data_IF_689134113335
#
_entry.id   IF_689134113335
#
_cell.length_a   1.000
_cell.length_b   1.000
_cell.length_c   1.000
_cell.angle_alpha   90.00
_cell.angle_beta   90.00
_cell.angle_gamma   90.00
#
_symmetry.space_group_name_H-M   'P 1'
#
loop_
_entity.id
_entity.type
_entity.pdbx_description
1 polymer ?
#
# COMPACT_ATOMS: atom_id res chain seq x y z
N UNK A 1 12.08 56.34 42.46
CA UNK A 1 11.54 55.14 41.85
C UNK A 1 10.75 55.67 41.27
N UNK A 2 10.30 56.48 40.89
CA UNK A 2 8.96 57.00 39.49
C UNK A 2 9.58 56.88 38.35
N UNK A 3 11.14 57.70 38.17
CA UNK A 3 11.62 57.47 36.88
C UNK A 3 12.20 56.13 36.43
N UNK A 4 12.66 55.42 37.48
CA UNK A 4 13.15 53.91 36.81
C UNK A 4 12.10 52.79 36.52
N UNK A 5 10.44 53.39 36.90
CA UNK A 5 9.34 52.43 36.23
C UNK A 5 8.97 53.40 35.20
N UNK A 6 9.09 54.42 35.02
CA UNK A 6 8.76 55.43 33.36
C UNK A 6 9.79 54.47 32.36
N UNK A 7 11.16 54.12 32.93
CA UNK A 7 12.27 54.10 31.79
C UNK A 7 11.90 52.49 31.74
N UNK A 8 11.73 51.25 32.77
CA UNK A 8 11.02 50.27 32.43
C UNK A 8 10.00 49.97 31.37
N UNK A 9 8.93 50.80 31.71
CA UNK A 9 7.76 50.95 30.80
C UNK A 9 7.57 51.57 29.23
N UNK A 10 8.47 52.60 29.43
CA UNK A 10 9.37 52.75 27.61
C UNK A 10 10.43 51.87 26.98
N UNK A 11 11.10 50.76 27.82
CA UNK A 11 11.59 49.86 27.27
C UNK A 11 10.57 48.73 26.79
N UNK A 12 9.90 48.48 27.51
CA UNK A 12 8.75 47.18 27.18
C UNK A 12 8.18 47.62 26.59
N UNK A 13 7.60 49.09 26.25
CA UNK A 13 6.92 48.95 24.84
C UNK A 13 7.56 49.25 23.24
N UNK A 14 8.76 49.30 23.79
CA UNK A 14 10.01 49.45 22.06
C UNK A 14 9.97 48.09 22.03
N UNK A 15 10.03 47.14 22.86
CA UNK A 15 11.06 45.61 22.23
C UNK A 15 9.20 44.93 21.94
N UNK A 16 7.96 45.70 22.20
CA UNK A 16 6.45 45.03 21.91
C UNK A 16 6.54 45.74 20.08
N UNK A 17 7.20 46.71 20.04
CA UNK A 17 6.75 47.25 18.49
C UNK A 17 8.12 46.47 17.56
N UNK A 18 8.81 45.54 18.04
CA UNK A 18 9.78 44.77 17.30
C UNK A 18 9.06 43.71 16.40
N UNK A 19 7.87 42.99 17.25
CA UNK A 19 7.00 41.63 17.06
C UNK A 19 6.34 41.51 16.25
N UNK A 20 6.15 42.49 15.27
CA UNK A 20 4.97 42.74 14.49
C UNK A 20 5.36 42.55 13.11
N UNK A 21 6.40 42.03 12.38
CA UNK A 21 6.89 41.75 11.15
C UNK A 21 7.18 40.17 10.73
N UNK A 22 7.03 39.27 10.95
CA UNK A 22 7.62 37.72 11.69
C UNK A 22 6.52 36.89 10.81
N UNK A 23 5.58 37.41 10.84
CA UNK A 23 4.07 36.70 9.83
C UNK A 23 3.74 36.78 9.29
N UNK A 24 3.80 38.10 7.56
CA UNK A 24 3.47 38.54 6.81
C UNK A 24 4.44 37.16 6.20
N UNK A 25 5.12 36.82 6.06
CA UNK A 25 6.00 35.50 5.03
C UNK A 25 4.94 34.44 5.03
N UNK A 26 4.22 33.89 6.06
CA UNK A 26 3.26 32.72 5.80
C UNK A 26 1.72 32.89 5.20
N UNK A 27 1.60 34.39 5.32
CA UNK A 27 0.63 34.51 4.37
C UNK A 27 0.79 34.78 3.13
N UNK A 28 1.93 35.23 2.29
CA UNK A 28 2.54 35.43 1.25
C UNK A 28 2.47 34.14 0.68
N UNK A 29 2.67 32.74 1.42
CA UNK A 29 2.74 31.37 0.70
C UNK A 29 1.67 30.67 0.74
N UNK A 30 0.22 30.90 1.65
CA UNK A 30 -0.99 30.41 2.28
C UNK A 30 -1.90 31.07 1.22
N UNK A 31 -2.14 32.07 0.75
CA UNK A 31 -2.61 32.91 -0.21
C UNK A 31 -1.95 32.85 -1.87
N UNK A 32 -0.99 32.54 -1.70
CA UNK A 32 -0.52 31.93 -3.23
C UNK A 32 -0.44 30.96 -4.20
N UNK A 33 -1.26 29.93 -3.50
CA UNK A 33 -1.25 28.67 -4.11
C UNK A 33 -2.03 28.87 -5.26
N UNK A 34 -2.39 29.76 -6.21
CA UNK A 34 -3.28 29.39 -7.34
C UNK A 34 -1.88 29.63 -8.83
N UNK A 35 -1.56 28.49 -9.00
CA UNK A 35 -0.57 27.96 -10.85
C UNK A 35 0.38 28.51 -10.32
N UNK A 36 1.24 27.34 -9.93
CA UNK A 36 2.28 26.56 -10.18
C UNK A 36 2.46 24.88 -10.64
N UNK A 37 2.15 24.64 -11.99
CA UNK A 37 2.56 23.24 -12.44
C UNK A 37 3.72 22.90 -11.63
N UNK A 38 4.02 22.65 -10.54
CA UNK A 38 4.88 21.80 -10.03
C UNK A 38 4.63 19.65 -10.70
N UNK A 39 5.20 19.55 -11.73
CA UNK A 39 5.49 18.36 -12.08
C UNK A 39 6.22 17.66 -10.84
N UNK A 40 5.47 17.66 -10.08
CA UNK A 40 6.26 16.97 -8.29
C UNK A 40 6.18 15.33 -9.58
N UNK A 41 7.02 14.68 -9.70
CA UNK A 41 7.11 13.32 -10.04
C UNK A 41 6.54 12.86 -8.79
N UNK A 42 5.51 12.34 -9.03
CA UNK A 42 4.82 11.41 -7.82
C UNK A 42 5.35 10.03 -7.62
N UNK A 43 6.66 10.24 -6.58
CA UNK A 43 7.15 8.46 -6.76
C UNK A 43 5.72 7.26 -6.42
N UNK A 44 5.71 6.39 -6.94
CA UNK A 44 4.95 5.42 -7.01
C UNK A 44 4.61 4.94 -5.37
N UNK A 45 3.66 5.29 -4.80
CA UNK A 45 3.35 5.14 -3.44
C UNK A 45 2.60 3.22 -3.53
N UNK A 46 3.88 3.20 -2.15
CA UNK A 46 3.23 1.32 -1.92
C UNK A 46 1.98 0.94 -1.32
N UNK A 47 1.10 0.13 -1.79
CA UNK A 47 0.27 -0.21 -1.93
C UNK A 47 -0.29 -0.56 -0.17
N UNK A 48 -1.12 -0.23 0.74
CA UNK A 48 -1.65 -0.35 1.87
C UNK A 48 -1.03 -1.76 2.14
N UNK A 49 -0.81 -1.87 3.78
CA UNK A 49 -0.31 -3.22 4.41
C UNK A 49 -1.21 -3.85 4.72
N UNK A 50 -2.51 -3.66 4.67
CA UNK A 50 -3.91 -4.42 5.09
C UNK A 50 -4.52 -5.21 3.80
N UNK A 51 -5.67 -5.29 4.14
CA UNK A 51 -6.08 -6.34 2.96
C UNK A 51 -7.78 -5.72 2.68
N UNK A 52 -7.77 -4.01 3.01
CA UNK A 52 -8.82 -3.80 2.57
C UNK A 52 -9.38 -3.73 1.20
N UNK A 53 -8.33 -3.20 0.46
CA UNK A 53 -8.50 -3.35 -1.10
C UNK A 53 -8.96 -4.59 -1.93
N UNK A 54 -8.01 -5.14 -1.24
CA UNK A 54 -8.37 -6.81 -1.88
C UNK A 54 -10.03 -7.37 -1.36
N UNK A 55 -10.36 -7.33 0.01
CA UNK A 55 -11.58 -7.47 0.50
C UNK A 55 -13.16 -6.71 -0.33
N UNK A 56 -12.35 -5.12 -0.88
CA UNK A 56 -13.04 -4.42 -1.70
C UNK A 56 -13.90 -4.89 -2.80
N UNK A 57 -12.27 -5.82 -3.54
CA UNK A 57 -11.96 -6.54 -5.12
C UNK A 57 -13.15 -7.69 -4.71
N UNK A 58 -13.25 -8.56 -3.73
CA UNK A 58 -13.74 -9.64 -3.30
C UNK A 58 -15.24 -9.15 -3.15
N UNK A 59 -16.12 -8.76 -2.45
CA UNK A 59 -17.10 -8.60 -2.43
C UNK A 59 -17.68 -7.98 -3.40
N UNK A 60 -17.01 -7.31 -3.99
CA UNK A 60 -17.84 -6.53 -5.55
C UNK A 60 -17.59 -7.53 -6.75
N UNK A 61 -16.90 -8.26 -6.69
CA UNK A 61 -16.76 -9.51 -7.45
C UNK A 61 -18.16 -10.27 -7.92
N UNK A 62 -18.81 -10.22 -8.56
CA UNK A 62 -20.19 -11.15 -9.23
C UNK A 62 -19.59 -11.91 -9.46
N UNK A 63 -20.05 -13.57 -8.78
CA UNK A 63 -20.19 -14.94 -9.50
C UNK A 63 -21.39 -15.54 -8.90
N UNK A 64 -21.79 -16.51 -9.55
CA UNK A 64 -22.90 -17.27 -9.18
C UNK A 64 -22.49 -18.90 -8.95
N UNK A 65 -21.10 -19.56 -8.94
CA UNK A 65 -20.27 -20.60 -8.59
C UNK A 65 -19.36 -20.54 -7.43
N UNK A 66 -18.59 -21.04 -7.56
CA UNK A 66 -17.36 -20.33 -6.70
C UNK A 66 -16.44 -19.07 -7.39
N UNK A 67 -16.07 -18.35 -6.62
CA UNK A 67 -15.23 -17.49 -6.66
C UNK A 67 -13.86 -17.35 -5.99
N UNK A 68 -12.68 -17.88 -6.89
CA UNK A 68 -11.53 -18.27 -6.20
C UNK A 68 -11.06 -16.87 -5.88
N UNK A 69 -10.53 -17.45 -4.40
CA UNK A 69 -10.13 -15.66 -3.42
C UNK A 69 -8.80 -15.56 -3.79
N UNK A 70 -7.65 -15.61 -4.72
CA UNK A 70 -6.73 -15.30 -4.75
C UNK A 70 -6.67 -14.68 -6.57
N UNK A 71 -7.37 -14.90 -7.08
CA UNK A 71 -7.59 -14.56 -8.42
C UNK A 71 -9.09 -14.10 -8.91
N UNK A 72 -9.99 -13.89 -7.55
CA UNK A 72 -11.19 -13.17 -8.12
C UNK A 72 -11.95 -13.76 -9.38
N UNK A 73 -11.16 -15.09 -9.99
CA UNK A 73 -11.95 -15.43 -11.00
C UNK A 73 -13.43 -16.54 -10.71
N UNK A 74 -14.17 -16.47 -11.37
CA UNK A 74 -15.55 -16.91 -11.19
C UNK A 74 -15.89 -18.57 -11.93
N UNK A 75 -15.30 -19.53 -11.08
CA UNK A 75 -15.26 -21.20 -11.59
C UNK A 75 -16.51 -22.22 -11.67
N UNK A 76 -16.37 -23.16 -11.61
CA UNK A 76 -17.36 -23.90 -11.50
C UNK A 76 -16.87 -24.75 -9.95
N UNK A 77 -15.61 -25.04 -9.96
CA UNK A 77 -14.93 -25.89 -9.10
C UNK A 77 -13.66 -25.47 -8.29
N UNK A 78 -13.66 -25.57 -6.97
CA UNK A 78 -11.99 -24.65 -6.53
C UNK A 78 -11.10 -25.47 -7.26
N UNK A 79 -10.86 -26.88 -7.74
CA UNK A 79 -9.39 -26.67 -8.26
C UNK A 79 -9.57 -26.22 -9.72
N UNK A 80 -10.72 -25.73 -10.45
CA UNK A 80 -10.59 -24.71 -11.91
C UNK A 80 -9.79 -23.37 -11.26
N UNK A 81 -9.54 -22.88 -10.29
CA UNK A 81 -8.87 -21.60 -9.73
C UNK A 81 -7.75 -21.60 -10.55
N UNK A 82 -7.04 -20.66 -11.63
CA UNK A 82 -6.35 -20.37 -12.12
C UNK A 82 -5.06 -20.09 -10.99
N UNK A 83 -4.29 -19.80 -11.12
CA UNK A 83 -3.10 -19.27 -10.24
C UNK A 83 -2.81 -17.89 -10.56
N UNK A 84 -2.33 -17.33 -9.56
CA UNK A 84 -2.56 -15.84 -9.35
C UNK A 84 -1.38 -15.21 -10.38
N UNK A 85 0.03 -16.05 -10.78
CA UNK A 85 0.82 -16.13 -11.74
C UNK A 85 1.40 -16.69 -12.20
N UNK A 86 0.31 -17.12 -13.90
CA UNK A 86 0.53 -18.22 -14.31
C UNK A 86 1.92 -18.35 -15.11
N UNK A 87 2.67 -17.17 -15.40
CA UNK A 87 3.79 -16.98 -16.17
C UNK A 87 5.29 -17.39 -15.12
N UNK A 88 4.87 -17.31 -13.45
CA UNK A 88 5.89 -17.66 -13.02
C UNK A 88 5.31 -18.69 -12.08
N UNK A 89 4.38 -19.46 -12.23
CA UNK A 89 3.99 -20.50 -11.01
C UNK A 89 3.53 -21.43 -12.01
N UNK A 90 3.73 -22.89 -11.32
CA UNK A 90 2.68 -24.02 -12.02
C UNK A 90 1.63 -24.52 -11.00
N UNK A 91 0.58 -25.13 -11.62
CA UNK A 91 -0.70 -25.81 -10.88
C UNK A 91 -0.68 -27.13 -10.50
N UNK A 92 -0.96 -27.65 -9.36
CA UNK A 92 -0.60 -29.06 -9.17
C UNK A 92 -1.94 -29.38 -8.26
N UNK A 93 -2.15 -30.57 -8.78
CA UNK A 93 -3.57 -30.91 -7.86
C UNK A 93 -3.27 -31.47 -6.64
N UNK A 94 -3.48 -31.79 -5.82
CA UNK A 94 -3.17 -32.47 -4.40
C UNK A 94 -4.11 -33.65 -4.43
N UNK A 95 -5.26 -33.55 -5.01
CA UNK A 95 -6.54 -35.12 -4.73
C UNK A 95 -7.37 -33.97 -3.98
N UNK A 96 -8.33 -34.86 -3.06
CA UNK A 96 -9.88 -34.19 -3.03
C UNK A 96 -10.38 -32.53 -3.56
N UNK A 97 -10.05 -32.98 -4.63
CA UNK A 97 -10.74 -31.20 -5.61
C UNK A 97 -9.64 -30.20 -4.88
N UNK A 98 -8.44 -30.63 -4.48
CA UNK A 98 -7.71 -29.23 -4.54
C UNK A 98 -6.55 -28.74 -5.00
N UNK A 99 -6.43 -27.76 -5.27
CA UNK A 99 -4.82 -27.83 -6.31
C UNK A 99 -4.17 -26.39 -5.58
N UNK A 100 -2.82 -26.62 -5.87
CA UNK A 100 -1.65 -25.75 -5.00
C UNK A 100 -1.47 -24.82 -6.30
N UNK A 101 -0.35 -23.69 -5.97
CA UNK A 101 0.03 -22.97 -6.99
C UNK A 101 1.75 -23.20 -6.64
N UNK A 102 2.70 -23.31 -7.14
CA UNK A 102 3.73 -23.72 -7.11
C UNK A 102 4.64 -22.67 -7.42
N UNK A 103 5.62 -21.77 -7.68
CA UNK A 103 6.67 -21.19 -8.54
C UNK A 103 7.43 -22.02 -8.98
N UNK A 104 7.60 -22.18 -10.60
CA UNK A 104 8.55 -22.72 -11.95
C UNK A 104 9.57 -22.67 -11.21
N UNK A 105 9.97 -21.72 -10.67
CA UNK A 105 11.43 -21.29 -10.26
C UNK A 105 12.09 -22.31 -9.58
N UNK A 106 12.00 -23.42 -9.25
CA UNK A 106 12.74 -24.46 -8.95
C UNK A 106 14.78 -24.18 -9.18
N UNK A 107 15.06 -25.04 -8.47
CA UNK A 107 16.80 -24.72 -8.59
C UNK A 107 17.21 -25.66 -9.88
N UNK A 108 15.99 -26.43 -10.59
CA UNK A 108 16.50 -27.09 -12.17
C UNK A 108 14.47 -27.05 -12.22
N UNK A 109 14.29 -27.19 -13.54
CA UNK A 109 13.42 -27.86 -14.22
C UNK A 109 12.92 -28.86 -13.68
N UNK A 110 11.63 -28.95 -13.40
CA UNK A 110 10.54 -29.96 -12.84
C UNK A 110 10.84 -30.54 -11.41
N UNK A 111 12.04 -29.87 -10.56
CA UNK A 111 12.16 -30.11 -9.14
C UNK A 111 10.42 -30.05 -8.15
N UNK A 112 10.20 -28.39 -8.43
CA UNK A 112 8.76 -28.20 -8.10
C UNK A 112 7.75 -29.63 -8.48
N UNK A 113 7.24 -30.03 -9.36
CA UNK A 113 6.92 -31.10 -9.42
C UNK A 113 7.51 -32.16 -8.92
N UNK A 114 8.35 -32.94 -8.72
CA UNK A 114 9.16 -33.50 -8.27
C UNK A 114 8.95 -34.01 -6.18
N UNK A 115 9.01 -32.27 -6.57
CA UNK A 115 8.47 -32.66 -4.29
C UNK A 115 7.69 -32.56 -4.05
N UNK A 116 6.21 -31.81 -5.24
CA UNK A 116 4.82 -32.46 -4.77
C UNK A 116 4.70 -33.60 -4.59
N UNK A 117 5.01 -34.61 -5.60
CA UNK A 117 4.86 -35.88 -5.67
C UNK A 117 5.61 -36.73 -4.41
N UNK A 118 6.67 -36.14 -3.77
CA UNK A 118 7.35 -36.50 -2.19
C UNK A 118 6.55 -35.91 -1.56
N UNK A 119 5.64 -35.08 -1.38
CA UNK A 119 4.71 -34.23 -0.04
C UNK A 119 3.77 -35.45 -0.21
N UNK A 120 3.15 -35.48 -1.72
CA UNK A 120 1.87 -36.42 -1.92
C UNK A 120 2.14 -37.94 -0.98
N UNK A 121 3.15 -38.39 -1.35
CA UNK A 121 3.79 -39.73 -0.78
C UNK A 121 3.75 -39.75 0.62
N UNK A 122 4.42 -38.27 1.62
CA UNK A 122 4.92 -38.51 2.74
C UNK A 122 6.53 -38.54 2.90
N UNK A 123 7.34 -38.57 1.63
CA UNK A 123 8.55 -38.40 1.44
C UNK A 123 9.25 -37.31 0.89
N UNK A 124 8.91 -36.31 2.14
CA UNK A 124 9.91 -34.94 1.97
C UNK A 124 10.90 -35.02 3.33
#
# INVERSE_FOLDING_TARGET
>A
MPRILLSLLSATLLFLSVANAQFQFFEQMFNGQGQQQQQRHQEPQNVPSDSSWYQQNFENAHCSNYLCPDTLACVHFPHHCPCPHPTFEEKFELGDGKAVCISKGGFKAGEAARKVELARKGLL
#
